data_IF_697575588962
#
_entry.id   IF_697575588962
#
_cell.length_a   1.000
_cell.length_b   1.000
_cell.length_c   1.000
_cell.angle_alpha   90.00
_cell.angle_beta   90.00
_cell.angle_gamma   90.00
#
_symmetry.space_group_name_H-M   'P 1'
#
loop_
_entity.id
_entity.type
_entity.pdbx_description
1 polymer ?
#
# COMPACT_ATOMS: atom_id res chain seq x y z
N UNK A 1 1.00 -12.04 -21.16
CA UNK A 1 0.19 -12.70 -21.13
C UNK A 1 -0.32 -12.68 -19.64
N UNK A 2 -1.22 -11.50 -19.67
CA UNK A 2 -2.04 -11.25 -17.67
C UNK A 2 -2.83 -12.26 -17.98
N UNK A 3 -2.10 -13.00 -16.34
CA UNK A 3 -3.47 -14.33 -16.04
C UNK A 3 -4.04 -13.72 -15.08
N UNK A 4 -4.88 -14.72 -14.90
CA UNK A 4 -6.38 -13.88 -14.52
C UNK A 4 -6.42 -13.84 -13.33
N UNK A 5 -6.58 -12.57 -12.74
CA UNK A 5 -6.71 -12.30 -11.44
C UNK A 5 -8.16 -12.45 -10.40
N UNK A 6 -8.15 -13.35 -9.67
CA UNK A 6 -9.23 -13.71 -8.76
C UNK A 6 -9.99 -12.10 -7.84
N UNK A 7 -10.86 -11.46 -8.23
CA UNK A 7 -10.97 -10.71 -7.11
C UNK A 7 -11.98 -11.29 -6.20
N UNK A 8 -11.79 -11.72 -5.12
CA UNK A 8 -13.25 -11.88 -3.93
C UNK A 8 -13.58 -10.65 -3.69
N UNK A 9 -15.16 -10.34 -3.84
CA UNK A 9 -15.90 -9.32 -3.29
C UNK A 9 -16.91 -9.83 -2.48
N UNK A 10 -16.51 -9.79 -1.24
CA UNK A 10 -17.85 -9.97 -0.29
C UNK A 10 -18.57 -8.96 -0.20
N UNK A 11 -20.25 -9.53 -0.55
CA UNK A 11 -21.96 -8.84 -0.25
C UNK A 11 -21.89 -7.67 -1.14
N UNK A 12 -22.21 -7.09 -2.74
CA UNK A 12 -23.28 -6.97 -3.11
C UNK A 12 -23.25 -5.75 -3.00
N UNK A 13 -22.19 -4.44 -2.01
CA UNK A 13 -22.40 -3.18 -1.95
C UNK A 13 -21.33 -2.39 -2.85
N UNK A 14 -20.32 -3.19 -3.68
CA UNK A 14 -19.74 -1.99 -4.17
C UNK A 14 -19.42 -2.89 -5.63
N UNK A 15 -19.12 -2.23 -6.72
CA UNK A 15 -19.19 -2.68 -8.00
C UNK A 15 -17.83 -2.17 -8.03
N UNK A 16 -16.74 -3.47 -8.56
CA UNK A 16 -15.50 -3.20 -9.01
C UNK A 16 -15.67 -3.37 -10.43
N UNK A 17 -15.07 -2.33 -11.01
CA UNK A 17 -15.12 -2.02 -12.73
C UNK A 17 -13.37 -2.12 -12.91
N UNK A 18 -13.28 -3.48 -13.97
CA UNK A 18 -12.40 -3.92 -14.33
C UNK A 18 -12.22 -3.17 -15.50
N UNK A 19 -10.73 -2.20 -16.11
CA UNK A 19 -10.92 -1.79 -17.36
C UNK A 19 -9.20 -1.81 -17.95
N UNK A 20 -8.68 -2.74 -17.83
CA UNK A 20 -7.14 -2.76 -18.62
C UNK A 20 -6.21 -3.04 -17.05
N UNK A 21 -6.63 -3.26 -16.29
CA UNK A 21 -5.27 -3.12 -15.60
C UNK A 21 -5.54 -2.20 -14.16
N UNK A 22 -6.83 -1.47 -14.10
CA UNK A 22 -7.02 -1.20 -13.33
C UNK A 22 -8.72 -1.19 -12.79
N UNK A 23 -8.86 -1.91 -11.33
CA UNK A 23 -9.68 -1.83 -10.47
C UNK A 23 -10.41 -0.72 -9.91
N UNK A 24 -11.56 -0.32 -10.22
CA UNK A 24 -12.35 0.86 -9.83
C UNK A 24 -13.18 1.11 -8.98
N UNK A 25 -13.38 1.47 -7.76
CA UNK A 25 -14.41 1.01 -6.48
C UNK A 25 -15.41 2.16 -6.66
N UNK A 26 -16.80 1.95 -6.50
CA UNK A 26 -17.38 2.84 -7.23
C UNK A 26 -18.75 2.58 -5.97
N UNK A 27 -18.88 3.33 -5.21
CA UNK A 27 -20.28 3.51 -4.28
C UNK A 27 -21.19 3.32 -5.03
N UNK A 28 -22.17 1.95 -4.28
CA UNK A 28 -23.45 1.59 -4.91
C UNK A 28 -24.24 2.45 -3.96
N UNK A 29 -25.49 2.64 -4.72
CA UNK A 29 -26.56 3.11 -3.67
C UNK A 29 -27.52 2.84 -2.91
N UNK A 30 -27.09 2.10 -2.31
CA UNK A 30 -28.28 0.98 -1.27
C UNK A 30 -27.83 1.59 0.21
N UNK A 31 -28.83 1.87 0.91
CA UNK A 31 -28.58 2.14 1.94
C UNK A 31 -27.66 1.53 3.20
N UNK A 32 -26.97 1.99 3.83
CA UNK A 32 -25.96 1.92 4.62
C UNK A 32 -26.62 1.20 5.45
N UNK A 33 -26.19 -0.29 5.86
CA UNK A 33 -26.17 -1.41 6.90
C UNK A 33 -24.64 -1.19 7.75
N UNK A 34 -24.45 -0.67 8.62
CA UNK A 34 -23.10 -0.46 9.08
C UNK A 34 -22.72 -1.60 9.85
N UNK A 35 -22.18 -2.58 8.56
CA UNK A 35 -21.50 -3.97 8.82
C UNK A 35 -20.02 -3.68 8.67
N UNK A 36 -19.09 -3.89 9.30
CA UNK A 36 -17.72 -4.26 9.63
C UNK A 36 -16.65 -5.12 8.15
N UNK A 37 -17.67 -4.71 6.75
CA UNK A 37 -17.55 -5.52 5.85
C UNK A 37 -16.06 -5.40 4.97
N UNK A 38 -15.17 -5.99 4.34
CA UNK A 38 -14.41 -5.46 4.03
C UNK A 38 -13.75 -5.97 2.90
N UNK A 39 -13.59 -5.10 1.81
CA UNK A 39 -12.94 -5.67 0.10
C UNK A 39 -11.36 -6.40 0.72
N UNK A 40 -10.77 -7.53 0.01
CA UNK A 40 -9.68 -8.16 -0.40
C UNK A 40 -9.21 -8.19 -1.24
N UNK A 41 -8.40 -7.29 -1.67
CA UNK A 41 -7.72 -7.44 -2.81
C UNK A 41 -6.49 -8.25 -2.60
N UNK A 42 -5.93 -9.73 -3.51
CA UNK A 42 -4.92 -9.85 -3.38
C UNK A 42 -4.16 -10.22 -4.81
N UNK A 43 -2.96 -10.14 -4.89
CA UNK A 43 -2.35 -9.86 -5.95
C UNK A 43 -1.26 -10.92 -6.08
N UNK A 44 -1.17 -12.33 -6.93
CA UNK A 44 -0.63 -13.27 -6.71
C UNK A 44 0.50 -12.85 -7.02
N UNK A 45 1.70 -13.74 -7.82
CA UNK A 45 3.55 -13.81 -7.94
C UNK A 45 3.21 -13.32 -9.25
N UNK A 46 4.11 -12.39 -9.29
CA UNK A 46 3.95 -12.00 -11.23
C UNK A 46 2.70 -10.58 -11.44
N UNK A 47 2.12 -10.47 -10.65
CA UNK A 47 0.82 -9.90 -10.81
C UNK A 47 1.24 -8.40 -10.45
N UNK A 48 0.71 -7.38 -10.99
CA UNK A 48 0.49 -5.62 -10.57
C UNK A 48 -0.69 -5.48 -10.81
N UNK A 49 -1.28 -4.53 -9.76
CA UNK A 49 -2.33 -3.91 -9.96
C UNK A 49 -2.39 -2.53 -9.51
N UNK A 50 -3.31 -1.71 -10.10
CA UNK A 50 -3.81 -0.26 -9.66
C UNK A 50 -5.42 -0.63 -9.49
N UNK A 51 -5.69 0.43 -8.38
CA UNK A 51 -6.67 0.29 -7.63
C UNK A 51 -7.34 1.66 -7.37
N UNK A 52 -8.20 1.86 -7.61
CA UNK A 52 -8.87 3.33 -7.42
C UNK A 52 -9.96 3.50 -6.18
N UNK A 53 -9.86 3.90 -5.30
CA UNK A 53 -10.77 3.81 -3.84
C UNK A 53 -11.93 4.84 -4.19
N UNK A 54 -12.46 4.79 -3.19
CA UNK A 54 -14.00 5.68 -3.54
C UNK A 54 -13.64 6.90 -2.85
N UNK A 55 -12.87 7.47 -2.25
CA UNK A 55 -11.81 8.71 -1.88
C UNK A 55 -11.37 9.50 -3.30
N UNK A 56 -11.21 8.56 -4.25
CA UNK A 56 -9.94 9.26 -5.47
C UNK A 56 -9.13 8.99 -5.11
N UNK A 57 -8.51 8.15 -4.02
CA UNK A 57 -7.27 7.40 -3.64
C UNK A 57 -6.30 6.41 -4.86
N UNK A 58 -5.53 6.34 -5.59
CA UNK A 58 -4.66 5.28 -6.43
C UNK A 58 -4.07 4.59 -5.28
N UNK A 59 -3.47 3.13 -5.56
CA UNK A 59 -2.77 2.34 -5.12
C UNK A 59 -2.48 1.96 -6.02
N UNK A 60 -1.29 1.43 -6.17
CA UNK A 60 -0.14 0.33 -7.19
C UNK A 60 -0.30 -0.72 -6.00
N UNK A 61 -0.84 -2.13 -6.82
CA UNK A 61 -0.28 -3.25 -5.43
C UNK A 61 1.28 -3.67 -6.31
N UNK A 62 2.10 -4.22 -5.75
CA UNK A 62 3.00 -4.90 -6.07
C UNK A 62 2.44 -6.61 -5.95
N UNK A 63 3.42 -7.60 -6.72
CA UNK A 63 3.17 -8.86 -6.65
C UNK A 63 3.55 -9.22 -5.25
N UNK A 64 2.54 -10.34 -5.09
CA UNK A 64 2.33 -11.10 -3.40
C UNK A 64 1.74 -10.27 -2.56
N UNK A 65 1.10 -9.21 -2.86
CA UNK A 65 0.84 -8.38 -1.99
C UNK A 65 -0.45 -8.43 -1.54
N UNK A 66 -1.65 -8.30 -0.40
CA UNK A 66 -2.93 -7.78 0.24
C UNK A 66 -3.33 -6.42 0.62
N UNK A 67 -3.85 -6.20 -0.29
CA UNK A 67 -4.61 -5.03 0.18
C UNK A 67 -6.10 -5.00 1.05
N UNK A 68 -6.43 -5.04 2.46
CA UNK A 68 -7.90 -4.41 2.77
C UNK A 68 -8.23 -3.42 2.72
N UNK A 69 -9.41 -3.25 2.42
CA UNK A 69 -10.25 -2.11 2.10
C UNK A 69 -11.85 -2.04 3.26
N UNK A 70 -12.02 -1.04 3.69
CA UNK A 70 -13.73 -0.89 3.98
C UNK A 70 -14.34 -1.14 3.30
N UNK A 71 -15.26 -1.39 3.00
CA UNK A 71 -16.84 -1.22 2.08
C UNK A 71 -17.28 0.19 1.84
N UNK A 72 -16.65 0.87 3.20
CA UNK A 72 -17.03 2.62 3.28
C UNK A 72 -15.94 3.09 4.27
N UNK A 73 -15.41 4.07 4.20
CA UNK A 73 -14.41 4.72 5.31
C UNK A 73 -15.08 5.24 6.11
N UNK A 74 -14.39 5.24 7.51
CA UNK A 74 -14.73 6.21 8.46
C UNK A 74 -15.24 7.74 8.37
N UNK A 75 -15.75 8.08 9.44
CA UNK A 75 -15.82 9.57 9.49
C UNK A 75 -14.57 10.44 10.07
N UNK A 76 -13.92 9.64 10.61
CA UNK A 76 -12.92 10.35 11.30
C UNK A 76 -11.57 10.06 10.57
N UNK A 77 -11.60 8.54 9.75
CA UNK A 77 -10.16 8.02 8.87
C UNK A 77 -10.19 7.60 7.90
N UNK A 78 -9.53 7.33 6.85
CA UNK A 78 -9.93 6.26 5.74
C UNK A 78 -8.75 5.38 6.05
N UNK A 79 -8.83 4.49 6.89
CA UNK A 79 -8.02 2.91 6.93
C UNK A 79 -8.33 1.79 5.98
N UNK A 80 -7.15 1.59 5.71
CA UNK A 80 -6.60 0.66 4.77
C UNK A 80 -5.83 -0.61 5.64
N UNK A 81 -5.94 -1.79 5.16
CA UNK A 81 -4.56 -2.55 5.80
C UNK A 81 -3.80 -3.11 4.26
N UNK A 82 -2.28 -3.59 5.22
CA UNK A 82 -1.10 -3.76 3.95
C UNK A 82 -0.79 -5.23 4.29
N UNK A 83 -0.16 -6.00 3.05
CA UNK A 83 0.21 -6.75 3.95
C UNK A 83 1.28 -6.83 2.10
N UNK A 84 2.39 -7.12 1.93
CA UNK A 84 3.42 -6.67 1.08
C UNK A 84 4.00 -5.63 0.62
N UNK A 85 3.93 -4.87 -0.61
CA UNK A 85 3.99 -3.61 -0.96
C UNK A 85 3.08 -2.83 -1.47
N UNK A 86 3.19 -1.59 -1.70
CA UNK A 86 2.04 -0.66 -2.28
C UNK A 86 2.66 0.71 -2.71
N UNK A 87 2.44 1.16 -3.78
CA UNK A 87 2.56 3.12 -3.90
C UNK A 87 1.02 3.41 -3.43
N UNK A 88 1.04 4.25 -2.75
CA UNK A 88 -0.27 5.16 -2.59
C UNK A 88 -0.13 7.06 -3.37
N UNK A 89 -1.04 7.05 -4.24
CA UNK A 89 -1.16 8.26 -4.45
C UNK A 89 -2.69 8.84 -4.01
N UNK A 90 -2.49 9.87 -2.43
CA UNK A 90 -3.36 9.58 -1.33
C UNK A 90 -4.39 10.88 -1.88
N UNK A 91 -5.61 11.23 -2.20
CA UNK A 91 -6.22 12.12 -2.41
C UNK A 91 -5.77 13.36 -0.96
N UNK A 92 -5.91 14.36 -1.26
CA UNK A 92 -5.84 15.63 -0.17
C UNK A 92 -7.06 15.67 0.56
N UNK A 93 -7.24 15.41 2.07
CA UNK A 93 -8.91 15.65 2.67
C UNK A 93 -7.81 15.88 4.22
N UNK A 94 -8.08 16.95 4.37
CA UNK A 94 -7.77 17.87 5.28
C UNK A 94 -7.91 17.65 6.99
N UNK A 95 -9.15 16.76 7.10
CA UNK A 95 -10.00 16.55 8.27
C UNK A 95 -9.84 14.96 8.58
N UNK A 96 -9.57 14.48 7.56
CA UNK A 96 -9.71 12.61 7.54
C UNK A 96 -8.43 12.33 7.52
N UNK A 97 -7.64 11.86 8.03
CA UNK A 97 -6.49 11.47 7.61
C UNK A 97 -6.34 9.96 6.89
N UNK A 98 -5.86 9.42 6.24
CA UNK A 98 -5.48 8.02 5.66
C UNK A 98 -4.27 7.61 5.67
N UNK A 99 -5.11 6.14 6.59
CA UNK A 99 -3.98 5.40 7.58
C UNK A 99 -3.80 4.48 6.82
N UNK A 100 -2.41 3.92 6.36
CA UNK A 100 -1.82 2.31 6.19
C UNK A 100 -1.40 1.43 7.60
N UNK A 101 -2.13 0.67 8.07
CA UNK A 101 -1.93 -0.16 9.20
C UNK A 101 -1.23 -1.28 8.71
N UNK A 102 -0.58 -1.85 9.13
CA UNK A 102 0.30 -2.55 9.11
C UNK A 102 0.81 -3.70 10.23
N UNK A 103 1.28 -4.86 10.20
CA UNK A 103 1.46 -5.70 11.47
C UNK A 103 2.64 -4.93 12.48
N UNK A 104 2.78 -4.32 11.86
CA UNK A 104 4.16 -3.63 12.30
C UNK A 104 4.32 -1.71 12.66
N UNK A 105 3.33 -1.24 12.00
CA UNK A 105 3.06 0.15 11.88
C UNK A 105 1.98 0.85 11.73
N UNK A 106 1.04 1.65 11.96
CA UNK A 106 0.27 2.71 11.33
C UNK A 106 1.03 4.02 10.47
N UNK A 107 1.06 3.81 9.71
CA UNK A 107 1.17 5.51 8.92
C UNK A 107 0.38 6.32 8.30
N UNK A 108 -0.12 7.21 8.53
CA UNK A 108 -0.86 8.27 8.27
C UNK A 108 -0.21 9.16 8.12
N UNK A 109 -1.36 9.88 6.84
CA UNK A 109 -1.31 10.72 6.06
C UNK A 109 -2.29 11.77 5.55
N UNK A 110 -2.06 13.17 4.78
CA UNK A 110 -3.40 14.28 5.05
C UNK A 110 -3.65 13.79 3.59
N UNK A 111 -2.92 13.72 2.08
CA UNK A 111 -2.98 13.63 1.17
C UNK A 111 -1.22 13.69 0.35
N UNK A 112 -0.32 12.35 0.02
CA UNK A 112 0.77 12.02 0.16
C UNK A 112 1.11 11.39 -1.09
N UNK A 113 2.57 11.22 -1.61
CA UNK A 113 2.93 10.07 -2.44
C UNK A 113 3.99 9.19 -1.64
N UNK A 114 3.40 8.44 -1.83
CA UNK A 114 4.87 7.24 -0.56
C UNK A 114 4.41 5.81 -1.25
N UNK A 115 5.71 4.74 -0.84
CA UNK A 115 5.37 3.68 -1.14
C UNK A 115 5.93 2.93 0.38
N UNK A 116 5.15 1.87 0.70
CA UNK A 116 5.19 1.04 1.83
C UNK A 116 5.46 -0.35 1.68
N UNK A 117 6.36 -0.84 2.10
CA UNK A 117 6.70 -2.54 1.86
C UNK A 117 7.21 -3.12 3.20
N UNK A 118 6.21 -4.19 3.16
CA UNK A 118 6.19 -5.17 4.46
C UNK A 118 5.50 -6.14 4.00
N UNK A 119 6.58 -7.20 3.50
CA UNK A 119 5.79 -8.88 3.23
C UNK A 119 6.22 -9.60 4.54
N UNK A 120 5.28 -10.60 4.51
CA UNK A 120 5.36 -11.85 6.09
C UNK A 120 6.72 -12.37 5.50
N UNK A 121 7.74 -12.31 6.57
CA UNK A 121 8.76 -12.86 6.83
C UNK A 121 9.56 -12.17 6.41
N UNK A 122 9.55 -10.87 6.10
CA UNK A 122 10.96 -9.68 6.00
C UNK A 122 10.71 -8.90 7.10
N UNK A 123 11.54 -8.76 7.67
CA UNK A 123 12.31 -8.12 9.45
C UNK A 123 11.51 -6.49 9.67
N UNK A 124 11.51 -6.08 8.62
CA UNK A 124 11.53 -5.19 8.17
C UNK A 124 10.13 -4.43 7.70
N UNK A 125 9.70 -3.19 7.97
CA UNK A 125 8.99 -2.41 7.21
C UNK A 125 9.41 -1.17 6.94
N UNK A 126 9.38 -0.57 5.43
CA UNK A 126 9.81 0.64 4.77
C UNK A 126 9.27 1.03 4.68
N UNK A 127 9.03 2.40 5.07
CA UNK A 127 7.97 3.76 3.90
C UNK A 127 8.94 4.49 3.54
N UNK A 128 8.73 5.06 1.99
CA UNK A 128 9.28 5.72 1.19
C UNK A 128 8.55 6.84 1.21
N UNK A 129 9.09 8.20 1.03
CA UNK A 129 8.20 9.24 1.04
C UNK A 129 8.65 10.46 -0.04
N UNK A 130 7.67 10.32 -1.30
CA UNK A 130 7.83 11.04 -2.23
C UNK A 130 7.75 12.62 -2.56
N UNK A 131 6.42 12.48 -2.03
CA UNK A 131 5.95 13.90 -1.91
C UNK A 131 4.51 14.33 -0.79
N UNK A 132 4.91 15.07 0.06
CA UNK A 132 4.17 15.42 0.68
C UNK A 132 4.58 15.38 2.60
N UNK A 133 4.16 14.70 4.06
CA UNK A 133 4.46 14.19 4.68
C UNK A 133 3.99 13.18 5.37
N UNK A 134 4.55 12.09 5.75
CA UNK A 134 4.48 10.82 6.49
C UNK A 134 4.57 10.85 7.96
N UNK A 135 3.54 10.61 8.80
CA UNK A 135 3.81 9.79 10.33
C UNK A 135 3.63 8.43 10.28
N UNK A 136 4.96 7.79 10.65
CA UNK A 136 4.76 6.36 10.74
C UNK A 136 5.11 6.58 12.76
N UNK A 137 3.88 5.25 13.09
CA UNK A 137 4.07 5.66 14.48
C UNK A 137 3.49 3.32 14.49
N UNK A 138 4.84 3.16 15.14
CA UNK A 138 4.69 1.82 15.87
C UNK A 138 4.01 1.96 17.52
N UNK A 139 4.05 0.89 18.12
CA UNK A 139 3.91 0.03 19.37
C UNK A 139 4.78 1.48 20.34
N UNK A 140 6.01 1.83 19.93
CA UNK A 140 7.32 2.11 20.95
C UNK A 140 7.55 3.57 20.61
N UNK A 141 7.01 3.88 19.16
CA UNK A 141 7.70 5.15 18.49
C UNK A 141 7.26 5.59 17.24
N UNK A 142 7.48 7.06 17.70
CA UNK A 142 6.36 8.19 16.50
C UNK A 142 7.56 8.86 15.85
N UNK A 143 7.30 8.80 14.75
CA UNK A 143 8.40 9.82 13.96
C UNK A 143 7.62 10.25 12.13
N UNK A 144 7.79 11.52 12.20
CA UNK A 144 7.68 12.26 10.52
C UNK A 144 8.49 12.45 10.01
N UNK A 145 8.76 11.85 8.89
CA UNK A 145 9.45 11.75 7.43
C UNK A 145 9.58 13.29 6.53
N UNK A 146 9.62 13.20 6.30
CA UNK A 146 9.98 14.55 4.56
C UNK A 146 9.96 13.80 3.16
N UNK A 147 10.22 14.43 2.43
CA UNK A 147 10.48 13.95 0.63
C UNK A 147 11.79 13.63 0.78
N UNK A 148 12.62 12.51 -0.05
CA UNK A 148 13.85 11.77 0.01
C UNK A 148 14.06 11.00 1.25
N UNK A 149 12.87 10.66 1.93
CA UNK A 149 13.77 9.55 3.40
C UNK A 149 12.48 9.01 3.52
N UNK A 150 13.37 7.84 3.99
CA UNK A 150 12.66 6.75 4.15
C UNK A 150 12.84 6.20 5.86
N UNK A 151 11.61 5.95 6.40
CA UNK A 151 11.59 5.27 7.92
C UNK A 151 11.30 3.81 7.43
N UNK A 152 12.67 3.12 8.45
CA UNK A 152 12.29 1.60 8.14
C UNK A 152 11.89 1.22 10.11
N UNK A 153 11.14 0.10 9.68
CA UNK A 153 10.70 -0.05 11.50
C UNK A 153 10.94 -1.46 11.99
N UNK A 154 11.75 -2.05 12.58
CA UNK A 154 12.34 -3.32 12.51
C UNK A 154 11.16 -4.03 13.73
N UNK A 155 11.21 -5.39 13.94
CA UNK A 155 10.63 -6.48 14.82
C UNK A 155 10.48 -5.98 16.09
N UNK A 156 10.89 -5.10 16.15
CA UNK A 156 11.06 -4.43 18.00
C UNK A 156 10.26 -3.21 18.02
N UNK A 157 9.34 -2.68 16.48
CA UNK A 157 9.18 -1.50 16.61
C UNK A 157 9.80 -0.09 16.65
N UNK A 158 11.17 -0.27 16.90
CA UNK A 158 11.97 0.70 16.39
C UNK A 158 11.83 1.21 15.23
N UNK A 159 11.95 2.61 15.12
CA UNK A 159 11.94 3.27 14.18
C UNK A 159 13.06 4.04 13.36
N UNK A 160 14.12 3.51 12.59
CA UNK A 160 15.11 4.65 11.79
C UNK A 160 14.90 5.37 10.42
N UNK A 161 15.32 6.60 10.79
CA UNK A 161 14.89 7.55 9.52
C UNK A 161 16.10 7.72 8.63
N UNK A 162 16.58 7.70 7.55
CA UNK A 162 17.53 8.05 6.50
C UNK A 162 17.27 8.67 5.23
N UNK A 163 18.08 9.55 4.47
CA UNK A 163 17.73 10.06 3.26
C UNK A 163 18.02 8.78 2.48
N UNK A 164 17.42 8.55 1.41
CA UNK A 164 17.72 7.21 -0.06
C UNK A 164 17.23 8.48 -1.30
N UNK A 165 17.49 7.86 -2.09
CA UNK A 165 17.28 7.89 -3.67
C UNK A 165 15.76 6.91 -3.59
N UNK A 166 14.64 7.65 -3.35
CA UNK A 166 13.15 7.57 -4.21
C UNK A 166 12.84 6.51 -4.72
N UNK A 167 13.61 6.65 -6.19
CA UNK A 167 14.02 6.01 -7.67
C UNK A 167 13.91 4.79 -7.34
N UNK A 168 14.77 4.47 -6.49
CA UNK A 168 15.35 2.91 -6.00
C UNK A 168 14.21 2.26 -5.15
N UNK A 169 12.86 2.89 -4.43
CA UNK A 169 11.95 1.83 -3.74
C UNK A 169 11.01 2.19 -4.51
N UNK A 170 10.81 2.65 -5.77
CA UNK A 170 8.83 3.11 -6.13
C UNK A 170 8.91 3.39 -7.69
N UNK A 171 10.37 2.82 -8.36
CA UNK A 171 10.57 2.59 -9.68
C UNK A 171 9.72 1.30 -10.04
N UNK A 172 9.56 0.85 -9.37
CA UNK A 172 8.59 -0.85 -9.46
C UNK A 172 7.20 -0.54 -10.49
N UNK A 173 6.81 0.64 -9.98
CA UNK A 173 5.56 1.43 -10.45
C UNK A 173 5.26 1.47 -11.90
N UNK A 174 6.38 1.72 -12.13
CA UNK A 174 7.09 2.35 -14.24
C UNK A 174 7.31 0.82 -14.53
N UNK A 175 7.55 -0.45 -13.92
CA UNK A 175 7.38 -1.69 -14.82
C UNK A 175 9.64 -1.60 -14.71
N UNK A 176 9.92 -0.89 -13.62
CA UNK A 176 11.39 -0.93 -13.47
C UNK A 176 11.68 -1.32 -11.78
N UNK A 177 12.67 -2.95 -11.92
CA UNK A 177 13.31 -2.74 -10.89
C UNK A 177 15.00 -1.74 -10.98
N UNK A 178 15.44 -0.98 -9.25
CA UNK A 178 16.52 -0.80 -9.42
C UNK A 178 17.23 -1.38 -8.40
N UNK A 179 18.57 -1.77 -8.60
CA UNK A 179 19.48 -2.64 -7.79
C UNK A 179 20.66 -1.60 -7.31
N UNK A 180 21.16 -1.42 -6.10
CA UNK A 180 21.83 -0.82 -5.81
C UNK A 180 23.13 -1.37 -4.52
N UNK A 181 24.14 -1.60 -5.22
CA UNK A 181 25.16 -2.30 -3.78
C UNK A 181 24.58 -3.71 -3.15
N UNK A 182 22.86 -4.09 -4.28
CA UNK A 182 22.42 -5.59 -3.43
C UNK A 182 23.23 -6.56 -3.53
N UNK A 183 22.41 -7.69 -2.49
CA UNK A 183 22.89 -8.87 -2.20
C UNK A 183 22.64 -9.80 -3.51
N UNK A 184 23.31 -11.05 -3.67
CA UNK A 184 22.31 -11.35 -4.82
C UNK A 184 21.57 -12.00 -4.85
N UNK A 185 21.35 -12.70 -3.24
CA UNK A 185 19.97 -13.62 -2.69
C UNK A 185 18.95 -12.23 -3.22
N UNK A 186 19.42 -11.18 -2.24
CA UNK A 186 17.94 -10.20 -2.34
C UNK A 186 17.41 -10.03 -3.89
N UNK A 187 18.37 -9.96 -4.53
CA UNK A 187 18.08 -9.60 -5.98
C UNK A 187 17.40 -10.81 -6.74
N UNK A 188 18.09 -12.10 -6.61
CA UNK A 188 16.71 -13.15 -6.93
C UNK A 188 15.25 -13.41 -6.09
N UNK A 189 15.45 -13.33 -4.67
CA UNK A 189 14.19 -13.18 -3.67
C UNK A 189 13.14 -12.28 -4.36
N UNK A 190 13.52 -10.98 -4.78
CA UNK A 190 12.62 -9.89 -5.58
C UNK A 190 12.67 -10.35 -6.70
N UNK A 191 12.94 -10.93 -7.57
CA UNK A 191 12.91 -11.71 -9.22
C UNK A 191 12.28 -12.21 -9.13
N UNK A 192 12.07 -13.27 -8.04
CA UNK A 192 11.00 -14.40 -7.61
C UNK A 192 9.70 -14.33 -7.60
N UNK A 193 9.36 -12.55 -6.93
CA UNK A 193 8.01 -12.25 -7.01
C UNK A 193 7.39 -11.60 -7.93
N UNK A 194 8.31 -11.36 -9.05
CA UNK A 194 8.34 -10.75 -10.86
C UNK A 194 7.96 -11.88 -11.55
N UNK A 195 8.46 -12.92 -11.16
CA UNK A 195 8.51 -14.08 -12.56
C UNK A 195 8.22 -15.48 -12.02
N UNK A 196 7.45 -16.48 -12.64
CA UNK A 196 7.06 -17.43 -12.43
C UNK A 196 8.51 -18.62 -12.58
#
# INVERSE_FOLDING_TARGET
LFGDTTVCVNDGLATLVNTKDTLNFMKGDHPVVVDNSYNVIQIPRGGEYIVRLEDGTTVYLNSESELRIPVHFGKDERLVWLTGEAYFSVKHEKDRKFVVRTNKADIAVLGTEFGVRVYSGEDELLTTLVKGSVEVKSDHDIHRIVPGEQATVDNMGKIEVREVNVDEFVAWKSGRVVFVNARLEDIMDELQRWYD
#
